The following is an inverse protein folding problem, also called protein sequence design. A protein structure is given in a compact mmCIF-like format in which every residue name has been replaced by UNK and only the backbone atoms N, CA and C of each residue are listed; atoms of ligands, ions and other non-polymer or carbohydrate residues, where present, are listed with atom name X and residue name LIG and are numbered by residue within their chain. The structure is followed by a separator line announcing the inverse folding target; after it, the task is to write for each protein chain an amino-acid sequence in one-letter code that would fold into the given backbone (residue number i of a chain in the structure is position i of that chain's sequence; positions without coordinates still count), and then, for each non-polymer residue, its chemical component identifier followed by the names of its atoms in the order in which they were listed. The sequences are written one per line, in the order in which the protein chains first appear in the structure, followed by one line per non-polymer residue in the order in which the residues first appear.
data_IF_682509714380
#
_entry.id   IF_682509714380
#
_cell.length_a   1.000
_cell.length_b   1.000
_cell.length_c   1.000
_cell.angle_alpha   90.00
_cell.angle_beta   90.00
_cell.angle_gamma   90.00
#
_symmetry.space_group_name_H-M   'P 1'
#
loop_
_entity.id
_entity.type
_entity.pdbx_description
1 polymer ?
#
# COMPACT_ATOMS: atom_id res chain seq x y z
N UNK A 1 -15.11 -31.86 -42.68
CA UNK A 1 -13.92 -31.37 -43.14
C UNK A 1 -14.65 -29.98 -42.14
N UNK A 2 -13.56 -29.93 -40.84
CA UNK A 2 -13.85 -29.21 -39.98
C UNK A 2 -13.54 -27.49 -40.15
N UNK A 3 -14.13 -26.94 -39.85
CA UNK A 3 -14.26 -25.80 -40.20
C UNK A 3 -13.73 -24.32 -39.39
N UNK A 4 -12.25 -24.18 -39.40
CA UNK A 4 -11.43 -23.24 -38.33
C UNK A 4 -11.68 -21.66 -38.16
N UNK A 5 -12.77 -21.63 -39.31
CA UNK A 5 -12.97 -19.89 -39.46
C UNK A 5 -12.99 -19.19 -38.46
N UNK A 6 -14.29 -19.29 -37.79
CA UNK A 6 -15.03 -19.24 -36.29
C UNK A 6 -13.76 -19.47 -35.13
N UNK A 7 -13.10 -20.33 -34.97
CA UNK A 7 -11.85 -20.30 -34.33
C UNK A 7 -10.95 -19.74 -34.17
N UNK A 8 -10.66 -18.90 -35.50
CA UNK A 8 -9.41 -18.29 -35.75
C UNK A 8 -10.08 -16.61 -35.81
N UNK A 9 -11.20 -16.48 -35.99
CA UNK A 9 -11.90 -15.17 -35.85
C UNK A 9 -11.87 -14.61 -34.46
N UNK A 10 -11.85 -15.82 -33.61
CA UNK A 10 -12.47 -15.12 -32.02
C UNK A 10 -11.05 -15.46 -31.73
N UNK A 11 -10.19 -16.06 -31.91
CA UNK A 11 -8.78 -15.79 -31.05
C UNK A 11 -8.14 -14.23 -31.99
N UNK A 12 -7.93 -13.82 -33.27
CA UNK A 12 -7.80 -12.71 -33.74
C UNK A 12 -8.56 -11.03 -32.26
N UNK A 13 -9.57 -11.28 -32.07
CA UNK A 13 -10.52 -10.59 -31.46
C UNK A 13 -9.70 -10.84 -30.14
N UNK A 14 -9.73 -11.91 -29.71
CA UNK A 14 -9.61 -11.83 -28.21
C UNK A 14 -7.74 -11.11 -28.17
N UNK A 15 -6.76 -11.66 -29.00
CA UNK A 15 -5.65 -10.87 -29.20
C UNK A 15 -5.47 -9.18 -29.62
N UNK A 16 -6.40 -8.76 -29.88
CA UNK A 16 -6.59 -7.51 -30.53
C UNK A 16 -7.42 -6.98 -29.12
N UNK A 17 -7.87 -7.22 -28.63
CA UNK A 17 -8.64 -6.61 -27.21
C UNK A 17 -7.71 -6.61 -26.13
N UNK A 18 -6.55 -7.78 -26.04
CA UNK A 18 -5.48 -7.60 -25.08
C UNK A 18 -4.25 -7.19 -25.37
N UNK A 19 -4.17 -6.86 -26.65
CA UNK A 19 -2.82 -5.70 -27.10
C UNK A 19 -3.61 -4.27 -26.88
N UNK A 20 -4.79 -4.27 -27.13
CA UNK A 20 -5.27 -2.47 -26.70
C UNK A 20 -5.27 -2.28 -25.34
N UNK A 21 -5.35 -3.55 -24.33
CA UNK A 21 -5.65 -3.55 -22.86
C UNK A 21 -4.03 -3.29 -22.33
N UNK A 22 -3.23 -3.58 -23.14
CA UNK A 22 -2.17 -3.48 -22.67
C UNK A 22 -1.29 -2.01 -23.58
N UNK A 23 -2.05 -1.43 -23.96
CA UNK A 23 -1.34 -0.20 -24.65
C UNK A 23 -1.96 0.33 -23.57
N UNK A 24 -3.46 0.66 -22.99
CA UNK A 24 -4.19 1.53 -22.29
C UNK A 24 -3.39 1.93 -21.19
N UNK A 25 -3.02 0.26 -20.40
CA UNK A 25 -2.10 0.49 -19.34
C UNK A 25 -0.99 1.03 -19.05
N UNK A 26 -0.13 0.68 -20.55
CA UNK A 26 1.31 1.68 -20.36
C UNK A 26 1.04 3.01 -20.63
N UNK A 27 -0.07 3.40 -20.88
CA UNK A 27 -0.26 4.77 -21.72
C UNK A 27 -1.03 5.61 -20.41
N UNK A 28 -1.80 5.13 -19.76
CA UNK A 28 -2.96 5.50 -19.06
C UNK A 28 -2.43 5.64 -17.23
N UNK A 29 -1.68 4.82 -17.20
CA UNK A 29 -1.50 4.52 -15.38
C UNK A 29 -0.03 4.49 -15.53
N UNK A 30 1.09 4.82 -16.38
CA UNK A 30 2.30 5.39 -16.01
C UNK A 30 2.05 6.93 -15.34
N UNK A 31 1.83 7.04 -14.25
CA UNK A 31 2.11 8.64 -13.45
C UNK A 31 3.56 8.96 -13.20
N UNK A 32 4.85 8.38 -14.11
CA UNK A 32 6.05 8.80 -14.37
C UNK A 32 6.59 7.91 -12.81
N UNK A 33 7.68 8.62 -12.77
CA UNK A 33 8.67 8.49 -11.71
C UNK A 33 8.04 9.16 -10.06
N UNK A 34 7.94 8.81 -8.83
CA UNK A 34 7.36 9.26 -8.15
C UNK A 34 8.18 9.19 -6.78
N UNK A 35 8.58 10.58 -6.12
CA UNK A 35 9.90 10.22 -5.01
C UNK A 35 9.11 10.12 -3.57
N UNK A 36 9.12 9.17 -3.28
CA UNK A 36 8.47 8.86 -1.88
C UNK A 36 10.11 9.09 -0.79
N UNK A 37 9.48 9.57 0.45
CA UNK A 37 10.11 10.04 1.32
C UNK A 37 9.42 9.20 2.80
N UNK A 38 10.30 8.61 3.26
CA UNK A 38 9.73 7.40 4.36
C UNK A 38 10.56 7.66 5.61
N UNK A 39 10.07 8.51 6.67
CA UNK A 39 10.63 8.37 8.38
C UNK A 39 10.17 6.86 8.99
N UNK A 40 11.38 6.23 9.42
CA UNK A 40 11.36 5.10 9.96
C UNK A 40 12.06 5.43 11.43
N UNK A 41 10.75 6.28 12.42
CA UNK A 41 11.28 6.42 13.77
C UNK A 41 12.80 7.01 13.83
N UNK A 42 12.86 8.40 12.86
CA UNK A 42 14.27 9.20 13.14
C UNK A 42 15.29 9.11 11.38
N UNK A 43 15.09 7.88 11.41
CA UNK A 43 15.34 7.37 9.91
C UNK A 43 14.69 8.19 8.70
N UNK A 44 15.46 8.90 7.92
CA UNK A 44 14.96 9.58 6.63
C UNK A 44 15.26 8.90 5.65
N UNK A 45 14.50 8.14 4.99
CA UNK A 45 15.24 7.68 3.49
C UNK A 45 14.49 7.68 2.26
N UNK A 46 14.63 8.21 1.04
CA UNK A 46 14.39 8.86 0.14
C UNK A 46 14.80 7.86 -1.18
N UNK A 47 13.54 7.72 -1.93
CA UNK A 47 13.63 6.71 -2.85
C UNK A 47 12.79 7.04 -4.25
N UNK A 48 13.14 7.15 -5.30
CA UNK A 48 12.38 7.16 -6.56
C UNK A 48 11.55 5.69 -7.06
N UNK A 49 10.35 5.10 -7.28
CA UNK A 49 9.60 4.69 -7.60
C UNK A 49 8.77 4.68 -8.73
N UNK A 50 8.40 3.59 -10.10
CA UNK A 50 7.34 4.07 -10.92
C UNK A 50 5.92 4.34 -10.04
N UNK A 51 5.20 5.15 -10.56
CA UNK A 51 4.00 5.26 -9.93
C UNK A 51 3.22 4.44 -11.13
N UNK A 52 1.83 4.63 -10.34
CA UNK A 52 0.99 3.17 -10.52
C UNK A 52 0.81 2.00 -9.82
N UNK A 53 1.96 1.91 -8.93
CA UNK A 53 2.11 0.58 -7.73
C UNK A 53 1.69 0.77 -6.85
N UNK A 54 1.63 0.40 -5.67
CA UNK A 54 0.82 -0.08 -4.33
C UNK A 54 1.83 0.17 -3.50
N UNK A 55 1.76 0.95 -2.17
CA UNK A 55 3.07 1.63 -1.64
C UNK A 55 3.07 0.39 -0.68
N UNK A 56 2.54 -0.63 -0.27
CA UNK A 56 3.12 -1.80 0.51
C UNK A 56 3.96 -2.77 -0.33
N UNK A 57 3.80 -2.34 -1.37
CA UNK A 57 4.79 -3.74 -2.64
C UNK A 57 6.32 -2.56 -2.45
N UNK A 58 5.92 -1.37 -3.18
CA UNK A 58 7.47 -0.25 -3.01
C UNK A 58 8.37 -0.56 -2.19
N UNK A 59 7.60 -0.49 -0.75
CA UNK A 59 8.06 -0.89 0.70
C UNK A 59 9.05 -1.87 0.76
N UNK A 60 8.15 -3.11 0.46
CA UNK A 60 8.52 -4.28 0.46
C UNK A 60 10.16 -4.73 -0.24
N UNK A 61 9.72 -3.79 -1.61
CA UNK A 61 10.65 -4.22 -2.64
C UNK A 61 11.94 -3.31 -2.23
N UNK A 62 11.85 -2.68 -1.24
CA UNK A 62 13.60 -1.94 -0.61
C UNK A 62 13.64 -2.45 0.09
N UNK A 63 13.10 -3.20 0.96
CA UNK A 63 13.47 -3.76 1.95
C UNK A 63 12.75 -3.55 3.26
N UNK A 64 12.17 -2.42 3.17
CA UNK A 64 11.56 -1.68 4.78
C UNK A 64 10.45 -2.74 4.68
N UNK A 65 10.38 -3.27 5.63
CA UNK A 65 9.34 -4.13 6.12
C UNK A 65 7.98 -3.86 7.11
N UNK A 66 7.25 -3.76 6.80
CA UNK A 66 5.75 -3.63 6.79
C UNK A 66 5.02 -4.76 7.91
N UNK A 67 4.26 -5.26 8.24
CA UNK A 67 3.41 -5.90 8.92
C UNK A 67 2.15 -5.93 7.82
N UNK A 68 2.42 -7.11 7.13
CA UNK A 68 1.13 -7.51 6.13
C UNK A 68 0.74 -9.01 6.11
N UNK A 69 -0.38 -9.41 6.94
CA UNK A 69 -0.84 -10.69 7.60
C UNK A 69 -1.19 -11.40 6.09
N UNK A 70 -2.36 -10.05 5.41
CA UNK A 70 -2.87 -10.93 4.23
C UNK A 70 -1.90 -10.71 2.89
N UNK A 71 -0.56 -10.04 2.85
CA UNK A 71 -0.06 -10.10 1.49
C UNK A 71 -0.88 -8.72 0.93
N UNK A 72 -1.57 -8.22 1.04
CA UNK A 72 -1.63 -6.88 0.40
C UNK A 72 -3.44 -6.69 0.52
N UNK A 73 -4.30 -7.61 0.54
CA UNK A 73 -5.70 -7.91 0.34
C UNK A 73 -6.68 -6.70 1.22
N UNK A 74 -6.14 -6.16 1.95
CA UNK A 74 -6.41 -5.06 2.58
C UNK A 74 -7.79 -5.39 4.18
N UNK A 75 -7.48 -7.03 3.95
CA UNK A 75 -8.52 -7.48 5.32
C UNK A 75 -7.90 -8.08 6.67
N UNK A 76 -6.30 -7.60 6.70
CA UNK A 76 -6.06 -7.66 8.48
C UNK A 76 -6.16 -6.56 8.68
N UNK A 77 -5.53 -5.35 8.07
CA UNK A 77 -5.73 -4.15 9.04
C UNK A 77 -3.88 -3.75 9.89
N UNK A 78 -3.08 -4.63 9.57
CA UNK A 78 -1.76 -4.53 10.19
C UNK A 78 -0.64 -3.30 9.01
N UNK A 79 -1.27 -3.49 7.79
CA UNK A 79 0.05 -2.62 6.64
C UNK A 79 -0.17 -1.50 7.02
N UNK A 80 -0.57 -0.69 8.25
CA UNK A 80 -0.92 0.79 8.78
C UNK A 80 0.77 1.52 8.34
N UNK A 81 -0.16 2.68 8.15
CA UNK A 81 1.21 3.63 7.70
C UNK A 81 1.00 4.98 8.32
N UNK A 82 1.39 6.34 8.27
CA UNK A 82 1.06 7.37 8.69
C UNK A 82 1.48 8.30 7.16
N UNK A 83 0.28 8.92 6.34
CA UNK A 83 0.65 9.74 5.04
C UNK A 83 0.70 11.35 5.85
N UNK A 84 1.89 12.03 5.11
CA UNK A 84 1.95 13.08 5.56
C UNK A 84 1.89 14.35 4.71
N UNK A 85 2.16 14.09 3.58
CA UNK A 85 1.87 14.39 2.47
C UNK A 85 1.68 13.46 1.11
N UNK A 86 0.96 13.70 0.47
CA UNK A 86 0.59 12.78 -1.10
C UNK A 86 -0.40 11.79 -0.45
N UNK A 87 -0.64 10.78 -1.29
CA UNK A 87 -1.17 9.31 -1.05
C UNK A 87 -3.07 9.76 -0.78
N UNK A 88 -3.18 10.80 -1.19
CA UNK A 88 -4.82 10.58 -1.23
C UNK A 88 -5.47 10.68 -0.36
N UNK A 89 -7.16 10.54 -0.10
CA UNK A 89 -8.34 10.73 0.55
C UNK A 89 -8.46 9.05 1.57
N UNK A 90 -8.59 8.83 2.63
CA UNK A 90 -8.82 7.73 3.04
C UNK A 90 -9.97 7.24 2.23
N UNK A 91 -9.53 5.85 2.19
CA UNK A 91 -10.62 4.94 1.42
C UNK A 91 -11.70 4.18 2.19
N UNK A 92 -13.03 3.98 2.24
CA UNK A 92 -13.89 3.30 3.10
C UNK A 92 -13.74 2.06 3.61
N UNK A 93 -12.80 1.34 2.33
CA UNK A 93 -12.37 -0.05 2.97
C UNK A 93 -11.12 0.00 3.97
N UNK A 94 -10.73 1.35 4.53
CA UNK A 94 -9.53 1.54 5.47
C UNK A 94 -10.37 1.86 6.40
N UNK A 95 -11.14 2.62 6.55
CA UNK A 95 -11.68 3.35 7.91
C UNK A 95 -12.01 2.54 8.87
N UNK A 96 -12.49 1.12 8.84
CA UNK A 96 -12.93 0.09 9.54
C UNK A 96 -11.79 -0.39 10.40
N UNK A 97 -10.62 -0.13 10.20
CA UNK A 97 -9.53 -0.15 10.54
C UNK A 97 -8.69 0.80 11.92
N UNK A 98 -9.28 2.22 11.88
CA UNK A 98 -8.89 2.98 12.28
C UNK A 98 -9.89 3.68 13.15
N UNK A 99 -9.24 4.31 14.47
CA UNK A 99 -9.64 5.12 15.38
C UNK A 99 -9.82 6.30 14.90
N UNK A 100 -10.64 7.37 15.34
CA UNK A 100 -11.13 8.77 14.95
C UNK A 100 -9.45 9.60 15.05
N UNK A 101 -8.98 9.08 15.79
CA UNK A 101 -7.73 9.81 16.02
C UNK A 101 -6.66 9.16 14.96
N UNK A 102 -6.62 8.27 14.46
CA UNK A 102 -5.57 7.69 13.22
C UNK A 102 -6.15 8.65 12.56
N UNK A 103 -7.45 8.65 11.91
CA UNK A 103 -8.22 9.33 10.92
C UNK A 103 -7.77 10.68 10.66
N UNK A 104 -7.63 11.23 11.91
CA UNK A 104 -7.51 13.03 11.86
C UNK A 104 -5.98 13.03 11.93
N UNK A 105 -5.13 11.65 11.93
CA UNK A 105 -3.56 11.98 11.29
C UNK A 105 -2.89 11.27 10.48
N UNK A 106 -4.18 11.36 9.27
CA UNK A 106 -3.87 10.86 7.92
C UNK A 106 -3.10 9.49 8.14
N UNK A 107 -3.30 8.70 9.72
CA UNK A 107 -3.14 7.38 9.15
C UNK A 107 -3.87 6.25 8.05
N UNK A 108 -3.14 5.69 7.29
CA UNK A 108 -3.41 5.06 6.12
C UNK A 108 -3.20 3.41 5.89
N UNK A 109 -3.98 2.37 5.15
CA UNK A 109 -3.01 1.02 4.81
C UNK A 109 -2.28 0.84 4.13
N UNK A 110 -1.16 1.27 4.46
CA UNK A 110 -0.36 0.63 2.99
C UNK A 110 -0.82 0.31 1.78
N UNK A 111 -1.13 -0.89 2.01
CA UNK A 111 -1.48 -2.05 1.25
C UNK A 111 -2.51 -1.06 0.52
N UNK A 112 -3.07 -0.25 0.39
CA UNK A 112 -4.69 0.61 -0.48
C UNK A 112 -4.19 1.21 -0.96
N UNK A 113 -3.09 2.73 -0.30
CA UNK A 113 -2.39 3.54 -1.01
C UNK A 113 -1.98 3.33 -2.45
N UNK A 114 -2.45 3.70 -2.98
CA UNK A 114 -1.86 3.87 -4.79
C UNK A 114 -0.98 5.00 -4.67
N UNK A 115 0.19 5.23 -5.11
CA UNK A 115 1.40 5.73 -5.83
C UNK A 115 0.77 6.65 -7.27
N UNK A 116 0.42 7.98 -6.96
CA UNK A 116 -0.05 8.65 -8.09
C UNK A 116 1.04 10.09 -8.13
N UNK A 117 1.80 9.97 -7.40
CA UNK A 117 2.26 11.39 -6.66
C UNK A 117 2.94 11.65 -5.82
N UNK A 118 4.15 12.30 -5.82
CA UNK A 118 5.04 12.45 -4.24
C UNK A 118 4.25 12.22 -3.46
N UNK A 119 5.17 11.43 -2.14
CA UNK A 119 4.65 11.58 -0.96
C UNK A 119 5.77 11.08 0.19
N UNK A 120 5.20 12.11 1.28
CA UNK A 120 5.59 11.21 2.62
C UNK A 120 5.20 10.74 3.57
N UNK A 121 5.58 9.75 3.83
CA UNK A 121 5.23 8.93 4.93
C UNK A 121 5.99 8.47 5.95
N UNK A 122 5.22 8.09 7.40
CA UNK A 122 5.93 7.81 8.55
C UNK A 122 5.24 6.72 8.88
N UNK A 123 6.63 5.37 9.58
CA UNK A 123 6.19 4.41 9.51
C UNK A 123 6.32 4.10 11.01
N UNK A 124 5.46 3.94 11.82
CA UNK A 124 5.01 3.57 13.14
C UNK A 124 5.70 2.74 13.75
N UNK A 125 6.76 2.70 14.93
CA UNK A 125 6.91 1.09 15.58
C UNK A 125 6.46 0.45 16.26
N UNK A 126 4.85 -0.67 15.60
CA UNK A 126 3.87 -1.09 16.20
C UNK A 126 4.86 -2.21 17.04
N UNK A 127 6.06 -2.59 17.23
CA UNK A 127 6.19 -4.28 17.89
C UNK A 127 7.31 -2.75 19.00
N UNK A 128 7.66 -1.97 19.44
CA UNK A 128 8.02 -1.65 20.25
C UNK A 128 7.38 -1.64 21.32
N UNK A 129 5.51 -1.28 21.45
CA UNK A 129 5.08 -1.44 22.53
C UNK A 129 4.62 -2.68 22.76
N UNK A 130 4.62 -3.85 21.66
CA UNK A 130 4.52 -5.20 22.11
C UNK A 130 5.78 -5.51 23.41
N UNK A 131 6.92 -5.16 22.79
CA UNK A 131 8.16 -5.78 23.37
C UNK A 131 8.55 -4.93 24.78
N UNK A 132 7.50 -3.70 25.09
CA UNK A 132 7.51 -3.29 26.20
C UNK A 132 6.58 -4.16 27.29
N UNK A 133 5.27 -4.45 26.50
CA UNK A 133 4.19 -5.46 27.42
C UNK A 133 5.06 -6.58 27.93
N UNK A 134 5.82 -7.20 26.65
CA UNK A 134 6.49 -8.59 27.41
C UNK A 134 7.91 -8.34 28.50
N UNK A 135 8.45 -7.20 28.03
CA UNK A 135 9.63 -7.15 29.22
C UNK A 135 8.88 -6.51 30.55
N UNK A 136 7.50 -5.84 30.58
CA UNK A 136 7.20 -5.39 31.54
C UNK A 136 6.18 -6.41 31.95
N UNK A 137 6.08 -7.96 31.73
CA UNK A 137 5.13 -8.59 31.74
C UNK A 137 3.58 -8.34 32.49
N UNK A 138 3.63 -6.94 31.97
CA UNK A 138 2.06 -6.90 31.67
C UNK A 138 1.50 -6.45 30.83
N UNK A 139 0.22 -7.62 30.65
CA UNK A 139 -0.87 -7.71 29.43
C UNK A 139 -1.63 -6.67 29.35
N UNK A 140 -1.80 -5.58 28.37
CA UNK A 140 -2.85 -4.99 28.22
C UNK A 140 -3.16 -5.00 26.99
N UNK A 141 -4.62 -5.53 26.63
CA UNK A 141 -4.95 -5.85 25.12
C UNK A 141 -5.29 -4.50 24.24
N UNK A 142 -5.69 -3.58 25.67
CA UNK A 142 -6.10 -1.84 24.72
C UNK A 142 -5.25 -1.45 24.20
N UNK A 143 -3.86 -2.08 24.66
CA UNK A 143 -2.74 -0.39 24.20
C UNK A 143 -1.93 -1.68 23.19
N UNK A 144 -2.29 -2.62 22.73
CA UNK A 144 -1.58 -3.38 21.61
C UNK A 144 -1.32 -3.00 20.14
N UNK A 145 -2.17 -1.98 19.82
CA UNK A 145 -2.23 -1.45 18.57
C UNK A 145 -2.01 -0.05 18.61
N UNK A 146 -2.47 0.70 19.76
CA UNK A 146 -2.22 1.98 19.53
C UNK A 146 -0.80 2.30 19.30
N UNK A 147 -0.76 3.50 18.59
CA UNK A 147 0.66 3.90 18.46
C UNK A 147 0.57 5.02 18.80
N UNK A 148 1.55 6.08 19.46
CA UNK A 148 2.11 7.06 19.64
C UNK A 148 2.40 8.04 18.57
N UNK A 149 1.43 8.63 17.88
CA UNK A 149 1.40 9.74 16.64
C UNK A 149 2.51 10.72 17.14
N UNK A 150 3.87 11.31 16.81
CA UNK A 150 4.52 12.34 17.14
C UNK A 150 3.96 13.19 16.26
#
# INVERSE_FOLDING_TARGET
MINYTAIIVMNVILVVITVLLAIADKLLVSYGTCKITVDNAGKKEEFEVEGGGNLLTALTNRGIKINSSCGGKGSCGYCKVQVTSGGGTILPTEEIYMNRQEKASGMRLACQVKIKNDMEIFIPDFLAIIRQMVVSKKFDPNKRWLVKIK
#
